data_IF_639118979437
#
_entry.id   IF_639118979437
#
_cell.length_a   1.000
_cell.length_b   1.000
_cell.length_c   1.000
_cell.angle_alpha   90.00
_cell.angle_beta   90.00
_cell.angle_gamma   90.00
#
_symmetry.space_group_name_H-M   'P 1'
#
loop_
_entity.id
_entity.type
_entity.pdbx_description
1 polymer ?
#
# COMPACT_ATOMS: atom_id res chain seq x y z
N UNK A 1 -29.06 -4.10 23.68
CA UNK A 1 -27.66 -3.33 22.65
C UNK A 1 -27.01 -2.97 23.63
N UNK A 2 -25.92 -4.02 24.51
CA UNK A 2 -24.58 -3.41 25.77
C UNK A 2 -23.94 -2.21 24.57
N UNK A 3 -23.58 -0.78 24.94
CA UNK A 3 -22.71 0.21 24.52
C UNK A 3 -21.56 -0.31 25.18
N UNK A 4 -20.51 -0.76 24.66
CA UNK A 4 -19.06 -1.07 25.18
C UNK A 4 -18.68 0.55 25.13
N UNK A 5 -18.03 0.37 26.39
CA UNK A 5 -17.08 1.72 26.59
C UNK A 5 -16.08 1.41 25.59
N UNK A 6 -16.00 2.83 24.51
CA UNK A 6 -14.51 3.55 23.57
C UNK A 6 -13.30 2.92 24.58
N UNK A 7 -12.53 1.81 24.78
CA UNK A 7 -11.51 2.03 25.67
C UNK A 7 -10.31 2.83 25.34
N UNK A 8 -10.84 4.33 25.10
CA UNK A 8 -9.39 5.33 24.31
C UNK A 8 -8.57 5.96 25.34
N UNK A 9 -7.77 5.86 25.85
CA UNK A 9 -6.80 6.56 26.64
C UNK A 9 -7.34 8.25 26.50
N UNK A 10 -8.06 8.71 27.65
CA UNK A 10 -8.42 9.98 27.72
C UNK A 10 -7.02 10.92 27.21
N UNK A 11 -7.59 12.41 26.81
CA UNK A 11 -6.41 12.72 26.59
C UNK A 11 -5.20 12.86 28.03
N UNK A 12 -5.61 13.21 28.87
CA UNK A 12 -4.58 13.60 29.82
C UNK A 12 -3.77 12.16 29.94
N UNK A 13 -4.48 10.59 29.64
CA UNK A 13 -3.43 9.20 29.52
C UNK A 13 -2.61 9.36 28.89
N UNK A 14 -2.81 9.97 27.36
CA UNK A 14 -2.55 10.20 25.91
C UNK A 14 -1.12 10.65 26.71
N UNK A 15 -1.67 11.92 27.02
CA UNK A 15 -0.48 12.82 26.95
C UNK A 15 0.35 12.35 27.48
N UNK A 16 0.26 11.90 29.09
CA UNK A 16 0.95 11.05 30.24
C UNK A 16 1.51 9.98 29.64
N UNK A 17 1.29 8.95 28.45
CA UNK A 17 1.63 8.19 27.72
C UNK A 17 3.15 8.84 26.89
N UNK A 18 2.78 9.97 25.79
CA UNK A 18 3.57 10.29 25.08
C UNK A 18 4.65 10.82 25.90
N UNK A 19 4.41 11.79 27.10
CA UNK A 19 6.00 12.36 28.02
C UNK A 19 6.79 11.12 28.24
N UNK A 20 6.58 10.08 28.39
CA UNK A 20 7.33 8.57 28.97
C UNK A 20 8.18 8.63 27.61
N UNK A 21 9.60 8.25 28.02
CA UNK A 21 10.54 7.34 27.09
C UNK A 21 10.08 6.85 26.11
N UNK A 22 9.23 5.82 26.01
CA UNK A 22 8.51 4.96 24.85
C UNK A 22 7.59 5.64 24.38
N UNK A 23 7.01 6.71 24.77
CA UNK A 23 5.97 7.68 24.07
C UNK A 23 6.69 8.83 23.17
N UNK A 24 7.55 9.18 23.54
CA UNK A 24 8.58 9.75 22.39
C UNK A 24 9.43 9.20 21.16
N UNK A 25 9.44 8.04 22.01
CA UNK A 25 10.13 7.18 20.44
C UNK A 25 9.60 6.77 19.69
N UNK A 26 7.48 6.24 20.37
CA UNK A 26 6.88 6.13 19.67
C UNK A 26 6.47 6.99 18.66
N UNK A 27 6.57 8.17 18.88
CA UNK A 27 6.11 9.91 18.23
C UNK A 27 7.45 9.83 17.54
N UNK A 28 8.81 10.10 17.25
CA UNK A 28 9.68 10.22 16.62
C UNK A 28 9.53 8.92 15.33
N UNK A 29 9.19 7.18 15.67
CA UNK A 29 8.55 6.95 15.33
C UNK A 29 7.76 7.34 13.86
N UNK A 30 6.60 7.73 14.16
CA UNK A 30 4.88 8.27 13.73
C UNK A 30 5.91 9.47 12.68
N UNK A 31 6.81 9.75 13.04
CA UNK A 31 7.14 11.31 12.39
C UNK A 31 8.04 11.31 11.32
N UNK A 32 9.03 9.50 11.60
CA UNK A 32 9.75 9.32 10.64
C UNK A 32 9.17 8.74 9.36
N UNK A 33 7.90 7.85 9.66
CA UNK A 33 7.20 7.39 8.42
C UNK A 33 6.76 8.11 7.22
N UNK A 34 7.25 7.67 6.17
CA UNK A 34 6.74 7.51 4.83
C UNK A 34 5.72 7.26 4.39
N UNK A 35 5.21 7.46 3.03
CA UNK A 35 4.69 6.66 2.44
C UNK A 35 5.26 5.85 0.94
N UNK A 36 5.16 4.83 0.77
CA UNK A 36 5.97 3.62 0.67
C UNK A 36 6.03 3.63 -0.94
N UNK A 37 4.65 4.10 -1.39
CA UNK A 37 4.10 4.37 -3.02
C UNK A 37 5.48 5.22 -3.26
N UNK A 38 5.33 6.45 -2.68
CA UNK A 38 5.84 8.25 -3.20
C UNK A 38 7.14 8.72 -1.85
N UNK A 39 7.33 7.98 -1.26
CA UNK A 39 8.53 8.57 -0.39
C UNK A 39 8.19 9.54 0.47
N UNK A 40 6.48 10.56 0.36
CA UNK A 40 6.40 11.28 0.59
C UNK A 40 5.83 11.53 2.21
N UNK A 41 5.73 12.19 3.28
CA UNK A 41 5.76 12.51 4.53
C UNK A 41 3.78 11.87 4.63
N UNK A 42 3.86 11.23 5.86
CA UNK A 42 2.26 10.85 6.33
C UNK A 42 1.60 11.51 7.17
N UNK A 43 0.20 11.72 7.09
CA UNK A 43 -0.29 12.32 8.04
C UNK A 43 -1.47 11.38 8.88
N UNK A 44 -1.00 11.52 9.71
CA UNK A 44 -1.83 10.44 11.20
C UNK A 44 -3.51 10.73 11.32
N UNK A 45 -4.28 10.49 11.64
CA UNK A 45 -5.78 10.77 11.32
C UNK A 45 -6.52 9.46 12.35
N UNK A 46 -7.71 10.08 12.46
CA UNK A 46 -9.02 9.04 12.68
C UNK A 46 -9.42 8.30 11.84
N UNK A 47 -9.80 7.35 11.89
CA UNK A 47 -10.30 6.56 10.86
C UNK A 47 -11.61 7.08 10.10
N UNK A 48 -12.35 8.08 11.08
CA UNK A 48 -13.93 8.50 10.73
C UNK A 48 -13.48 9.65 9.69
N UNK A 49 -12.09 10.51 10.31
CA UNK A 49 -12.04 11.80 9.42
C UNK A 49 -11.17 11.41 7.79
N UNK A 50 -11.09 10.05 7.73
CA UNK A 50 -9.96 9.31 6.81
C UNK A 50 -11.57 8.79 5.77
N UNK A 51 -12.13 8.21 6.84
CA UNK A 51 -13.86 8.06 5.81
C UNK A 51 -14.57 8.57 5.44
N UNK A 52 -14.62 10.00 6.04
CA UNK A 52 -15.66 11.38 5.48
C UNK A 52 -15.35 12.11 4.23
N UNK A 53 -13.90 11.82 4.12
CA UNK A 53 -13.15 12.22 2.89
C UNK A 53 -13.73 11.28 1.86
N UNK A 54 -13.08 9.93 2.12
CA UNK A 54 -13.54 8.63 0.86
C UNK A 54 -14.33 7.36 1.77
N UNK A 55 -15.33 7.53 1.68
CA UNK A 55 -15.83 6.26 2.30
C UNK A 55 -16.01 4.94 1.31
N UNK A 56 -16.18 5.36 -0.21
CA UNK A 56 -15.97 3.76 -0.76
C UNK A 56 -14.40 3.09 -1.08
N UNK A 57 -13.51 4.09 -0.61
CA UNK A 57 -12.49 3.65 -0.91
C UNK A 57 -11.97 2.67 0.57
N UNK A 58 -12.25 3.30 1.56
CA UNK A 58 -11.54 3.09 2.92
C UNK A 58 -12.83 1.30 3.09
N UNK A 59 -14.30 1.54 3.08
CA UNK A 59 -14.87 0.69 3.11
C UNK A 59 -13.79 -0.61 2.36
N UNK A 60 -13.74 -0.21 0.99
CA UNK A 60 -13.46 -1.20 0.26
C UNK A 60 -11.88 -1.78 0.77
N UNK A 61 -11.24 -0.81 0.88
CA UNK A 61 -9.52 -1.29 2.14
C UNK A 61 -9.88 -2.31 2.91
N UNK A 62 -10.91 -1.90 3.82
CA UNK A 62 -10.99 -2.98 5.03
C UNK A 62 -11.39 -4.64 4.61
N UNK A 63 -12.10 -4.71 3.69
CA UNK A 63 -12.64 -6.00 3.29
C UNK A 63 -13.39 -6.73 4.32
N UNK A 64 -12.55 -7.38 5.01
CA UNK A 64 -13.86 -8.22 5.70
C UNK A 64 -13.67 -7.42 7.23
N UNK A 65 -12.95 -6.87 7.58
CA UNK A 65 -12.95 -5.66 8.96
C UNK A 65 -13.81 -5.13 9.32
N UNK A 66 -13.91 -4.63 10.54
CA UNK A 66 -15.10 -4.07 10.96
C UNK A 66 -14.37 -2.50 11.26
N UNK A 67 -15.21 -0.95 11.18
CA UNK A 67 -14.80 -0.05 11.35
C UNK A 67 -14.10 0.21 12.42
N UNK A 68 -14.94 -0.56 13.75
CA UNK A 68 -14.38 -0.48 15.24
C UNK A 68 -13.22 -1.10 15.54
N UNK A 69 -12.59 -1.84 14.87
CA UNK A 69 -11.60 -2.83 14.91
C UNK A 69 -9.91 -1.50 14.14
N UNK A 70 -10.12 -0.64 13.56
CA UNK A 70 -9.47 0.20 13.55
C UNK A 70 -8.87 0.97 14.43
N UNK A 71 -7.66 1.02 14.46
CA UNK A 71 -7.03 1.69 16.02
C UNK A 71 -6.46 3.21 15.03
N UNK A 72 -5.68 2.94 14.07
CA UNK A 72 -5.04 4.29 13.44
C UNK A 72 -5.45 4.04 11.82
N UNK A 73 -5.08 5.59 11.64
CA UNK A 73 -5.06 5.35 10.23
C UNK A 73 -3.95 6.89 9.61
N UNK A 74 -3.37 6.02 8.68
CA UNK A 74 -3.30 7.31 7.74
C UNK A 74 -3.24 7.69 6.42
N UNK A 75 -2.69 8.66 5.82
CA UNK A 75 -2.74 9.18 4.47
C UNK A 75 -1.32 9.54 3.96
N UNK A 76 -1.24 9.16 2.42
CA UNK A 76 -0.40 10.40 2.21
C UNK A 76 -0.19 11.67 2.16
N UNK A 77 0.82 12.49 3.15
CA UNK A 77 0.66 13.83 2.76
C UNK A 77 0.90 14.25 1.46
N UNK A 78 0.76 13.53 0.20
CA UNK A 78 1.11 14.33 -0.87
C UNK A 78 -0.05 14.25 -1.65
N UNK A 79 -1.20 15.37 -1.77
CA UNK A 79 -2.23 15.08 -2.45
C UNK A 79 -2.59 14.61 -3.80
N UNK A 80 -1.48 14.81 -4.82
CA UNK A 80 -1.92 13.74 -5.72
C UNK A 80 -1.30 12.18 -5.47
N UNK A 81 -0.82 11.40 -4.35
CA UNK A 81 -0.90 10.44 -4.24
C UNK A 81 -2.53 9.82 -3.71
N UNK A 82 -2.85 8.78 -3.60
CA UNK A 82 -4.13 8.52 -3.08
C UNK A 82 -4.29 7.28 -2.38
N UNK A 83 -2.60 6.93 -1.77
CA UNK A 83 -2.47 5.97 -0.84
C UNK A 83 -2.84 6.49 0.76
N UNK A 84 -3.43 5.33 1.22
CA UNK A 84 -3.61 5.49 2.51
C UNK A 84 -3.48 4.07 2.96
N UNK A 85 -3.30 3.91 5.05
CA UNK A 85 -3.68 2.62 5.03
C UNK A 85 -4.39 2.38 6.48
N UNK A 86 -4.76 1.53 6.49
CA UNK A 86 -6.13 1.22 7.90
C UNK A 86 -5.39 0.48 8.80
N UNK A 87 -5.30 0.76 10.15
CA UNK A 87 -4.05 0.04 11.09
C UNK A 87 -4.90 -0.78 12.48
N UNK A 88 -5.35 -2.05 12.64
CA UNK A 88 -6.05 -2.40 13.64
C UNK A 88 -4.69 -3.46 14.56
N UNK A 89 -5.38 -3.91 15.47
CA UNK A 89 -4.44 -4.49 16.39
C UNK A 89 -3.68 -5.84 16.02
N UNK A 90 -4.20 -6.45 15.07
CA UNK A 90 -3.64 -7.54 14.13
C UNK A 90 -3.75 -7.43 12.75
N UNK A 91 -3.49 -6.03 12.31
CA UNK A 91 -3.77 -6.22 10.75
C UNK A 91 -3.66 -4.60 10.49
N UNK A 92 -2.80 -4.89 9.21
CA UNK A 92 -2.84 -3.14 8.57
C UNK A 92 -2.61 -3.80 7.17
N UNK A 93 -3.75 -2.75 6.46
CA UNK A 93 -4.57 -2.73 5.11
C UNK A 93 -3.80 -1.51 4.27
N UNK A 94 -2.75 -1.35 3.49
CA UNK A 94 -3.00 -0.34 2.24
C UNK A 94 -3.89 -0.28 1.51
N UNK A 95 -4.51 0.46 0.71
CA UNK A 95 -5.17 0.87 -0.16
C UNK A 95 -4.85 0.57 -1.08
N UNK A 96 -3.48 1.11 -1.59
CA UNK A 96 -3.21 1.03 -2.53
C UNK A 96 -1.96 -0.62 -2.95
N UNK A 97 -1.66 -1.11 -1.88
CA UNK A 97 -1.78 -2.51 -1.74
C UNK A 97 -2.87 -3.39 -2.06
N UNK A 98 -4.22 -2.75 -1.56
CA UNK A 98 -5.08 -3.83 -1.68
C UNK A 98 -5.83 -3.70 -3.09
N UNK A 99 -5.51 -2.14 -3.75
CA UNK A 99 -6.05 -1.91 -5.36
C UNK A 99 -4.93 -1.90 -6.32
N UNK A 100 -3.60 -2.61 -6.12
CA UNK A 100 -3.03 -3.23 -7.07
C UNK A 100 -4.13 -3.96 -7.97
N UNK A 101 -4.74 -3.62 -8.84
CA UNK A 101 -6.53 -4.02 -9.41
C UNK A 101 -5.06 -5.15 -10.42
N UNK A 102 -5.70 -6.37 -9.96
CA UNK A 102 -5.54 -7.36 -10.56
C UNK A 102 -5.21 -7.29 -12.08
N UNK A 103 -4.70 -7.22 -12.47
CA UNK A 103 -3.76 -6.55 -14.01
C UNK A 103 -4.44 -7.86 -14.74
N UNK A 104 -4.84 -7.57 -15.41
CA UNK A 104 -5.66 -9.11 -16.43
C UNK A 104 -4.35 -8.79 -17.04
N UNK A 105 -4.36 -10.26 -17.44
CA UNK A 105 -2.66 -10.80 -18.48
C UNK A 105 -3.05 -10.61 -19.83
N UNK A 106 -2.24 -9.56 -20.21
CA UNK A 106 -2.10 -9.16 -21.55
C UNK A 106 -2.05 -10.26 -22.61
N UNK A 107 -1.86 -11.33 -22.17
CA UNK A 107 -1.90 -12.58 -23.22
C UNK A 107 -2.96 -13.48 -23.22
N UNK A 108 -3.44 -14.03 -22.14
CA UNK A 108 -4.65 -14.65 -21.97
C UNK A 108 -5.80 -14.01 -21.31
N UNK A 109 -6.36 -12.77 -20.24
CA UNK A 109 -6.73 -11.97 -19.71
C UNK A 109 -6.80 -12.42 -18.28
N UNK A 110 -6.63 -13.67 -17.94
CA UNK A 110 -6.64 -14.31 -16.52
C UNK A 110 -5.80 -13.42 -15.25
N UNK A 111 -6.16 -13.30 -14.23
CA UNK A 111 -5.13 -12.72 -13.46
C UNK A 111 -3.85 -13.09 -13.07
N UNK A 112 -3.35 -11.63 -12.81
CA UNK A 112 -1.83 -11.74 -12.73
C UNK A 112 -1.31 -11.80 -10.96
N UNK A 113 -0.50 -12.29 -10.57
CA UNK A 113 -0.13 -11.92 -9.30
C UNK A 113 1.26 -10.90 -9.14
N UNK A 114 1.68 -10.48 -8.03
CA UNK A 114 2.53 -9.30 -8.18
C UNK A 114 4.15 -9.81 -7.60
N UNK A 115 4.78 -10.17 -8.46
CA UNK A 115 6.18 -10.80 -7.82
C UNK A 115 7.25 -10.03 -7.43
N UNK A 116 8.02 -9.66 -6.89
CA UNK A 116 9.89 -9.10 -6.79
C UNK A 116 10.13 -9.52 -8.02
N UNK A 117 10.66 -8.34 -8.99
CA UNK A 117 11.78 -8.83 -10.10
C UNK A 117 12.66 -9.49 -9.68
N UNK A 118 13.55 -9.66 -8.69
CA UNK A 118 14.54 -10.72 -8.82
C UNK A 118 13.99 -12.16 -8.73
N UNK A 119 12.78 -12.50 -8.34
CA UNK A 119 12.13 -13.55 -8.24
C UNK A 119 11.55 -13.90 -9.46
N UNK A 120 10.82 -13.11 -9.96
CA UNK A 120 10.54 -12.91 -11.65
C UNK A 120 11.67 -13.34 -12.47
N UNK A 121 13.15 -13.29 -12.18
CA UNK A 121 13.81 -13.53 -13.09
C UNK A 121 14.01 -14.80 -13.40
N UNK A 122 13.91 -15.53 -12.33
CA UNK A 122 13.82 -17.45 -12.04
C UNK A 122 13.07 -18.03 -13.02
N UNK A 123 11.55 -17.38 -13.52
CA UNK A 123 10.71 -17.70 -14.44
C UNK A 123 11.02 -17.18 -16.47
N UNK A 124 11.38 -15.88 -15.83
CA UNK A 124 11.60 -15.48 -17.35
C UNK A 124 13.06 -14.31 -17.34
N UNK A 125 14.07 -15.19 -17.32
CA UNK A 125 15.52 -14.14 -17.35
C UNK A 125 15.46 -13.38 -18.54
N UNK A 126 14.81 -14.23 -19.97
CA UNK A 126 15.33 -13.42 -20.73
C UNK A 126 14.35 -11.95 -20.85
N UNK A 127 13.11 -12.00 -20.22
CA UNK A 127 12.14 -10.57 -20.34
C UNK A 127 12.97 -9.46 -19.31
N UNK A 128 13.54 -10.27 -17.98
CA UNK A 128 14.44 -9.89 -17.13
C UNK A 128 15.61 -8.81 -17.79
N UNK A 129 16.52 -9.64 -18.74
CA UNK A 129 17.28 -8.96 -19.18
C UNK A 129 17.28 -7.87 -19.98
N UNK A 130 16.16 -7.82 -20.71
CA UNK A 130 15.51 -6.97 -21.81
C UNK A 130 14.99 -5.79 -21.18
N UNK A 131 14.27 -6.21 -20.03
CA UNK A 131 13.49 -4.97 -19.41
C UNK A 131 14.98 -3.99 -18.26
N UNK A 132 15.42 -4.68 -18.40
CA UNK A 132 17.08 -4.18 -17.56
C UNK A 132 17.81 -3.07 -18.58
N UNK A 133 17.72 -3.96 -20.04
CA UNK A 133 19.00 -3.33 -20.80
C UNK A 133 17.62 -1.64 -21.50
N UNK A 134 16.22 -2.16 -21.20
CA UNK A 134 15.72 -0.82 -21.44
C UNK A 134 15.29 0.06 -20.90
N UNK A 135 14.78 0.17 -19.88
CA UNK A 135 14.57 1.01 -18.34
C UNK A 135 15.73 0.99 -17.10
N UNK A 136 17.08 0.03 -17.52
CA UNK A 136 17.95 0.23 -16.50
C UNK A 136 17.86 -0.22 -15.48
N UNK A 137 18.98 -1.34 -14.41
CA UNK A 137 18.96 -2.02 -13.45
C UNK A 137 17.91 -1.35 -12.36
N UNK A 138 18.25 -0.66 -11.79
CA UNK A 138 17.96 0.21 -10.60
C UNK A 138 15.89 0.33 -10.90
N UNK A 139 15.89 1.08 -12.21
CA UNK A 139 14.23 1.24 -12.02
C UNK A 139 13.30 -0.67 -12.19
N UNK A 140 14.40 -1.56 -12.40
CA UNK A 140 13.52 -2.30 -12.72
C UNK A 140 13.78 -3.74 -10.93
N UNK A 141 14.63 -3.33 -10.89
CA UNK A 141 14.23 -3.82 -9.27
C UNK A 141 13.69 -3.04 -8.43
N UNK A 142 13.62 -1.57 -8.46
CA UNK A 142 12.59 -0.80 -7.55
C UNK A 142 11.08 -0.87 -8.03
N UNK A 143 10.71 -1.82 -9.10
CA UNK A 143 9.94 -2.23 -9.95
C UNK A 143 9.06 -3.09 -9.22
N UNK A 144 7.81 -3.49 -10.35
CA UNK A 144 7.55 -4.83 -10.04
C UNK A 144 7.52 -5.88 -11.37
N UNK A 145 6.96 -7.20 -11.12
CA UNK A 145 6.90 -8.25 -11.71
C UNK A 145 5.57 -9.08 -12.00
N UNK A 146 4.68 -8.69 -13.11
CA UNK A 146 3.00 -9.26 -13.07
C UNK A 146 3.37 -10.60 -13.68
N UNK A 147 3.12 -11.64 -12.74
CA UNK A 147 3.32 -12.90 -13.19
C UNK A 147 1.67 -13.46 -13.49
N UNK A 148 1.39 -14.26 -14.75
CA UNK A 148 0.17 -14.89 -14.71
C UNK A 148 0.52 -16.42 -14.51
N UNK A 149 -0.02 -16.91 -13.42
CA UNK A 149 -0.47 -18.14 -13.30
C UNK A 149 -0.47 -18.69 -14.69
N UNK A 150 -1.95 -18.60 -14.64
CA UNK A 150 -2.33 -19.44 -16.37
C UNK A 150 -1.68 -19.67 -17.26
N UNK A 151 -0.83 -18.60 -17.90
CA UNK A 151 -0.33 -19.27 -19.03
C UNK A 151 1.43 -18.75 -19.02
N UNK A 152 2.03 -18.69 -17.94
CA UNK A 152 3.40 -18.26 -17.24
C UNK A 152 3.83 -16.93 -17.91
N UNK A 153 3.15 -16.10 -18.51
CA UNK A 153 3.46 -14.87 -19.05
C UNK A 153 4.13 -13.80 -17.93
N UNK A 154 5.26 -13.35 -18.16
CA UNK A 154 6.09 -12.54 -17.23
C UNK A 154 5.52 -10.53 -17.94
N UNK A 155 5.27 -10.04 -17.07
CA UNK A 155 5.87 -8.72 -17.15
C UNK A 155 6.68 -7.99 -16.46
N UNK A 156 7.55 -7.32 -16.47
CA UNK A 156 8.34 -6.66 -15.87
C UNK A 156 7.54 -5.05 -16.32
N UNK A 157 7.27 -4.62 -15.02
CA UNK A 157 6.74 -2.94 -15.24
C UNK A 157 8.09 -1.83 -14.07
N UNK A 158 8.98 -1.39 -14.55
CA UNK A 158 9.76 -0.23 -13.82
C UNK A 158 8.76 1.02 -13.06
N UNK A 159 9.00 1.33 -11.98
CA UNK A 159 8.07 1.89 -11.18
C UNK A 159 8.07 3.59 -11.35
N UNK A 160 7.12 3.60 -12.40
CA UNK A 160 6.86 4.81 -12.23
C UNK A 160 5.19 5.04 -12.54
N UNK A 161 4.71 5.86 -11.94
CA UNK A 161 2.77 5.59 -12.46
C UNK A 161 2.50 5.58 -13.61
N UNK A 162 3.75 6.96 -14.89
CA UNK A 162 3.39 6.95 -15.87
C UNK A 162 3.58 5.59 -16.89
N UNK A 163 4.35 4.79 -16.14
CA UNK A 163 4.73 3.47 -17.13
C UNK A 163 3.79 2.43 -17.33
N UNK A 164 3.05 2.36 -15.55
CA UNK A 164 2.07 1.39 -15.47
C UNK A 164 0.70 1.94 -16.16
N UNK A 165 0.60 3.44 -16.77
CA UNK A 165 -0.44 3.89 -17.29
C UNK A 165 -0.57 3.63 -18.74
N UNK A 166 0.68 3.97 -19.00
CA UNK A 166 1.32 3.25 -20.36
C UNK A 166 1.08 1.61 -20.93
N UNK A 167 1.60 0.89 -20.21
CA UNK A 167 1.09 -0.40 -19.94
C UNK A 167 -0.03 -0.51 -20.14
N UNK A 168 -0.74 0.07 -19.42
CA UNK A 168 -2.16 -0.30 -19.37
C UNK A 168 -3.24 0.20 -20.43
N UNK A 169 -2.39 0.87 -21.10
CA UNK A 169 -2.81 1.87 -22.32
C UNK A 169 -2.96 1.28 -23.79
N UNK A 170 -1.72 0.05 -23.34
CA UNK A 170 -1.34 -1.03 -24.65
C UNK A 170 -2.40 -2.31 -24.61
N UNK A 171 -3.00 -2.72 -24.31
CA UNK A 171 -3.84 -3.78 -23.85
C UNK A 171 -4.62 -3.56 -25.35
#
# INVERSE_FOLDING_TARGET
MRKRKKNYLSDAESNAYFDTPEGKQALEWFAAQRCEMCGSHVDWMAFEDLHAEDPASTMEALGDFSPDEVLYAWRCGDYDCPNFSLLGADFEVQWMDSTYAIIPCAKCGGDTEYLDPAQASHIDRAGYLAAKKKFGAEKVLDGEALHCPACGAVQYVPFTMDDLQAALAQG
#
